data_IF_809617384578
#
_entry.id   IF_809617384578
#
_cell.length_a   1.000
_cell.length_b   1.000
_cell.length_c   1.000
_cell.angle_alpha   90.00
_cell.angle_beta   90.00
_cell.angle_gamma   90.00
#
_symmetry.space_group_name_H-M   'P 1'
#
loop_
_entity.id
_entity.type
_entity.pdbx_description
1 polymer ?
#
# COMPACT_ATOMS: atom_id res chain seq x y z
N UNK A 1 6.92 13.51 -11.94
CA UNK A 1 5.82 14.42 -11.36
C UNK A 1 6.06 15.37 -10.95
N UNK A 2 4.82 16.20 -11.14
CA UNK A 2 4.89 17.64 -10.57
C UNK A 2 4.11 17.91 -9.35
N UNK A 3 5.03 19.08 -8.17
CA UNK A 3 4.53 19.60 -7.24
C UNK A 3 2.73 20.08 -7.81
N UNK A 4 1.53 19.19 -7.14
CA UNK A 4 0.53 20.17 -7.10
C UNK A 4 0.07 21.00 -6.11
N UNK A 5 0.43 21.62 -5.37
CA UNK A 5 0.43 22.38 -4.21
C UNK A 5 -0.43 22.15 -3.02
N UNK A 6 -0.80 22.88 -2.65
CA UNK A 6 -1.43 22.23 -0.67
C UNK A 6 -3.10 22.06 -1.56
N UNK A 7 -3.18 20.70 -1.34
CA UNK A 7 -4.59 19.44 -1.40
C UNK A 7 -5.25 19.73 -0.51
N UNK A 8 -6.41 19.73 -0.30
CA UNK A 8 -7.37 19.36 0.67
C UNK A 8 -7.38 17.61 1.19
N UNK A 9 -7.46 17.61 2.79
CA UNK A 9 -8.18 16.05 2.68
C UNK A 9 -8.73 15.23 1.56
N UNK A 10 -9.90 16.43 1.08
CA UNK A 10 -11.16 15.72 0.71
C UNK A 10 -10.19 15.77 -0.83
N UNK A 11 -9.84 16.73 -1.28
CA UNK A 11 -8.99 16.27 -2.56
C UNK A 11 -8.33 15.25 -2.72
N UNK A 12 -7.43 14.94 -1.67
CA UNK A 12 -6.52 13.84 -1.73
C UNK A 12 -7.18 12.52 -1.94
N UNK A 13 -8.08 12.27 -1.09
CA UNK A 13 -9.22 11.25 -0.94
C UNK A 13 -10.09 11.01 -2.34
N UNK A 14 -10.21 12.29 -2.78
CA UNK A 14 -11.12 11.84 -4.13
C UNK A 14 -9.73 11.46 -5.45
N UNK A 15 -8.91 11.95 -5.12
CA UNK A 15 -7.98 11.35 -6.25
C UNK A 15 -7.31 9.68 -5.78
N UNK A 16 -7.24 9.30 -4.61
CA UNK A 16 -7.02 7.97 -4.06
C UNK A 16 -8.69 7.37 -4.50
N UNK A 17 -9.37 7.57 -4.53
CA UNK A 17 -10.66 6.91 -4.55
C UNK A 17 -10.84 6.73 -6.13
N UNK A 18 -10.47 7.42 -7.18
CA UNK A 18 -10.20 7.31 -8.50
C UNK A 18 -9.43 6.69 -9.07
N UNK A 19 -7.64 6.79 -8.29
CA UNK A 19 -6.75 5.97 -9.19
C UNK A 19 -6.78 4.66 -8.38
N UNK A 20 -7.10 4.73 -7.34
CA UNK A 20 -7.24 2.89 -6.22
C UNK A 20 -8.70 2.23 -5.70
N UNK A 21 -9.42 1.66 -6.93
CA UNK A 21 -10.67 1.04 -6.95
C UNK A 21 -10.46 -0.31 -6.03
N UNK A 22 -11.30 -0.65 -5.52
CA UNK A 22 -11.28 -1.57 -4.46
C UNK A 22 -10.70 -2.99 -5.71
N UNK A 23 -10.10 -3.97 -4.87
CA UNK A 23 -9.50 -5.10 -5.48
C UNK A 23 -10.03 -6.79 -5.26
N UNK A 24 -10.31 -7.30 -5.89
CA UNK A 24 -10.64 -8.33 -5.33
C UNK A 24 -9.69 -9.17 -4.90
N UNK A 25 -9.97 -10.12 -3.60
CA UNK A 25 -9.11 -10.97 -2.60
C UNK A 25 -8.18 -11.75 -3.60
N UNK A 26 -7.08 -11.97 -3.76
CA UNK A 26 -6.29 -12.53 -4.70
C UNK A 26 -6.54 -14.73 -4.15
N UNK A 27 -6.45 -15.56 -5.03
CA UNK A 27 -6.34 -17.24 -4.37
C UNK A 27 -5.71 -17.11 -3.36
N UNK A 28 -5.77 -18.09 -2.53
CA UNK A 28 -4.70 -18.10 -1.28
C UNK A 28 -3.18 -18.36 -2.10
N UNK A 29 -3.08 -19.22 -3.11
CA UNK A 29 -1.75 -19.36 -3.41
C UNK A 29 -1.03 -17.96 -4.08
N UNK A 30 -1.81 -16.96 -4.32
CA UNK A 30 -1.40 -15.87 -5.10
C UNK A 30 -1.70 -14.84 -3.86
N UNK A 31 -1.79 -14.98 -2.39
CA UNK A 31 -1.68 -14.27 -1.10
C UNK A 31 -0.02 -13.89 -1.06
N UNK A 32 0.86 -15.09 -1.43
CA UNK A 32 2.07 -15.07 -0.37
C UNK A 32 3.48 -15.40 -0.95
N UNK A 33 4.37 -14.82 -0.70
CA UNK A 33 5.75 -15.40 -1.43
C UNK A 33 6.20 -17.02 -0.85
N UNK A 34 5.61 -17.38 0.38
CA UNK A 34 6.28 -18.11 0.67
C UNK A 34 4.93 -19.27 0.42
N UNK A 35 5.82 -21.03 0.79
CA UNK A 35 5.12 -22.22 0.44
C UNK A 35 4.33 -22.40 1.74
N UNK A 36 3.28 -23.04 1.94
CA UNK A 36 2.41 -23.62 3.02
C UNK A 36 2.68 -23.93 4.51
N UNK A 37 4.10 -24.58 4.04
CA UNK A 37 5.14 -24.88 5.04
C UNK A 37 6.12 -23.43 6.02
N UNK A 38 5.71 -22.50 5.89
CA UNK A 38 6.07 -21.59 6.69
C UNK A 38 5.79 -20.68 7.58
N UNK A 39 6.35 -20.26 8.52
CA UNK A 39 5.70 -20.19 9.95
C UNK A 39 5.11 -18.73 9.93
N UNK A 40 5.25 -17.68 8.90
CA UNK A 40 4.72 -16.47 9.21
C UNK A 40 3.50 -16.77 8.30
N UNK A 41 3.64 -17.10 7.30
CA UNK A 41 2.64 -17.27 5.92
C UNK A 41 0.97 -18.05 7.18
N UNK A 42 1.28 -19.14 8.10
CA UNK A 42 0.54 -19.82 9.29
C UNK A 42 -0.42 -18.74 9.93
N UNK A 43 1.19 -17.74 10.45
CA UNK A 43 0.19 -17.08 11.23
C UNK A 43 -0.70 -16.25 10.50
N UNK A 44 -0.05 -15.33 9.39
CA UNK A 44 -1.54 -14.65 8.53
C UNK A 44 -2.30 -14.93 8.08
N UNK A 45 -2.23 -16.38 7.46
CA UNK A 45 -3.65 -16.91 7.10
C UNK A 45 -4.98 -17.30 8.22
N UNK A 46 -4.38 -17.85 9.03
CA UNK A 46 -5.45 -17.72 10.07
C UNK A 46 -6.00 -16.66 10.57
N UNK A 47 -5.13 -15.39 10.37
CA UNK A 47 -5.93 -14.03 10.78
C UNK A 47 -6.71 -13.25 9.49
N UNK A 48 -6.37 -13.74 8.40
CA UNK A 48 -6.49 -13.23 7.10
C UNK A 48 -7.85 -13.57 6.14
N UNK A 49 -8.21 -15.32 6.65
CA UNK A 49 -9.16 -16.32 6.15
C UNK A 49 -10.48 -15.57 6.01
N UNK A 50 -11.09 -14.84 7.12
CA UNK A 50 -11.95 -14.47 7.58
C UNK A 50 -12.71 -13.49 6.52
N UNK A 51 -11.48 -12.83 5.74
CA UNK A 51 -12.21 -11.51 4.79
C UNK A 51 -11.96 -12.11 3.57
N UNK A 52 -13.12 -11.94 2.95
CA UNK A 52 -13.24 -12.46 1.56
C UNK A 52 -13.64 -11.03 0.87
N UNK A 53 -13.95 -10.07 0.84
CA UNK A 53 -14.42 -8.50 0.60
C UNK A 53 -13.37 -7.86 -0.26
N UNK A 54 -13.73 -7.15 -1.22
CA UNK A 54 -12.53 -6.25 -2.09
C UNK A 54 -11.91 -5.46 -0.78
N UNK A 55 -13.41 -4.31 -0.36
CA UNK A 55 -12.55 -3.78 0.80
C UNK A 55 -12.04 -4.19 1.86
N UNK A 56 -10.90 -4.44 2.67
CA UNK A 56 -10.20 -5.20 3.74
C UNK A 56 -10.61 -3.79 4.81
N UNK A 57 -11.44 -4.33 6.01
CA UNK A 57 -11.39 -3.11 7.05
C UNK A 57 -9.58 -3.18 7.70
N UNK A 58 -9.88 -2.42 8.51
CA UNK A 58 -8.36 -1.66 9.41
C UNK A 58 -8.08 -3.26 10.30
N UNK A 59 -8.92 -4.32 10.85
CA UNK A 59 -8.13 -5.38 11.10
C UNK A 59 -7.74 -6.78 9.85
N UNK A 60 -7.98 -6.55 8.98
CA UNK A 60 -7.47 -7.50 7.69
C UNK A 60 -6.32 -6.80 7.57
N UNK A 61 -6.06 -5.01 7.16
CA UNK A 61 -5.09 -4.31 6.96
C UNK A 61 -3.93 -4.55 7.86
N UNK A 62 -4.33 -4.48 9.16
CA UNK A 62 -3.10 -4.67 10.00
C UNK A 62 -2.85 -6.03 9.82
N UNK A 63 -3.41 -7.02 9.23
CA UNK A 63 -2.65 -8.21 9.71
C UNK A 63 -1.72 -8.72 9.01
N UNK A 64 -2.26 -7.91 7.49
CA UNK A 64 -1.02 -8.15 5.88
C UNK A 64 0.19 -7.10 6.40
N UNK A 65 0.06 -5.88 6.72
CA UNK A 65 1.01 -4.99 7.46
C UNK A 65 1.86 -5.42 8.03
N UNK A 66 1.58 -6.07 9.38
CA UNK A 66 2.37 -6.69 10.03
C UNK A 66 3.71 -7.55 9.59
N UNK A 67 3.30 -8.13 8.29
CA UNK A 67 3.89 -9.48 8.26
C UNK A 67 4.30 -9.05 6.47
N UNK A 68 4.14 -7.71 5.87
CA UNK A 68 4.56 -7.20 4.55
C UNK A 68 5.17 -7.95 4.03
N UNK A 69 6.80 -8.40 4.62
CA UNK A 69 7.49 -9.28 3.84
C UNK A 69 7.38 -10.73 3.10
N UNK A 70 5.93 -11.38 3.39
CA UNK A 70 5.41 -12.52 3.61
C UNK A 70 4.44 -12.16 2.55
N UNK A 71 3.83 -11.47 2.04
CA UNK A 71 2.56 -11.47 1.08
C UNK A 71 2.98 -10.88 -0.28
N UNK A 72 2.25 -11.03 -1.19
CA UNK A 72 2.94 -11.28 -2.40
C UNK A 72 2.51 -9.49 -2.83
N UNK A 73 2.91 -9.44 -4.23
CA UNK A 73 2.75 -8.26 -4.96
C UNK A 73 0.82 -7.90 -5.42
N UNK A 74 0.39 -9.21 -5.36
CA UNK A 74 -1.28 -9.17 -5.56
C UNK A 74 -2.18 -8.95 -4.61
N UNK A 75 -1.49 -9.85 -3.50
CA UNK A 75 -1.96 -9.62 -1.74
C UNK A 75 -1.63 -7.70 -1.51
N UNK A 76 -0.79 -7.22 -2.04
CA UNK A 76 -0.85 -5.79 -1.96
C UNK A 76 -1.49 -5.24 -2.49
N UNK A 77 -1.92 -5.36 -3.68
CA UNK A 77 -2.87 -4.85 -4.90
C UNK A 77 -4.35 -5.04 -4.17
N UNK A 78 -4.07 -5.75 -3.12
CA UNK A 78 -5.52 -6.27 -2.54
C UNK A 78 -6.12 -4.84 -1.30
N UNK A 79 -4.46 -5.20 -0.45
CA UNK A 79 -4.22 -4.49 0.69
C UNK A 79 -4.81 -2.80 0.32
N UNK A 80 -3.71 -2.17 -0.71
CA UNK A 80 -3.11 -0.93 -1.16
C UNK A 80 -4.36 0.05 -0.60
N UNK A 81 -5.73 -0.14 -1.66
CA UNK A 81 -6.58 0.41 -1.34
C UNK A 81 -7.19 1.17 -0.18
N UNK A 82 -7.76 0.25 0.88
CA UNK A 82 -8.02 0.13 1.84
C UNK A 82 -6.91 1.10 2.79
N UNK A 83 -6.34 0.22 3.07
CA UNK A 83 -4.84 0.90 3.47
C UNK A 83 -4.71 2.88 3.23
N UNK A 84 -4.72 2.74 2.20
CA UNK A 84 -4.89 4.50 1.75
C UNK A 84 -5.41 5.30 2.12
N UNK A 85 -7.01 4.43 2.36
CA UNK A 85 -8.57 5.16 2.77
C UNK A 85 -8.27 5.74 4.42
N UNK A 86 -7.79 4.44 4.79
CA UNK A 86 -7.67 4.23 6.44
C UNK A 86 -6.58 5.11 7.21
N UNK A 87 -5.83 5.46 6.37
CA UNK A 87 -4.58 6.96 6.55
C UNK A 87 -5.31 8.33 6.30
N UNK A 88 -5.75 8.41 5.18
CA UNK A 88 -6.40 9.55 4.68
C UNK A 88 -7.94 9.89 5.48
N UNK A 89 -8.70 8.74 5.85
CA UNK A 89 -9.58 9.11 6.70
C UNK A 89 -9.42 9.10 8.21
N UNK A 90 -8.04 9.60 8.58
CA UNK A 90 -7.69 9.42 10.09
C UNK A 90 -8.26 7.79 11.02
N UNK A 91 -8.06 6.73 10.63
CA UNK A 91 -9.06 5.80 11.00
C UNK A 91 -7.93 4.74 11.63
N UNK A 92 -6.66 5.29 11.36
CA UNK A 92 -5.41 4.49 11.84
C UNK A 92 -5.63 4.23 13.03
N UNK A 93 -6.15 3.17 13.93
CA UNK A 93 -6.11 3.27 15.76
C UNK A 93 -4.33 2.89 16.05
N UNK A 94 -3.85 2.44 15.08
CA UNK A 94 -2.25 2.19 15.43
C UNK A 94 -1.32 2.99 15.40
N UNK A 95 -1.75 4.07 14.98
CA UNK A 95 -0.99 5.70 14.49
C UNK A 95 0.73 5.31 13.94
N UNK A 96 0.79 3.84 12.93
CA UNK A 96 1.93 3.85 12.22
C UNK A 96 1.75 3.30 10.93
N UNK A 97 0.32 3.41 10.56
CA UNK A 97 0.16 2.88 9.21
C UNK A 97 0.61 4.19 8.00
N UNK A 98 0.69 5.51 8.40
CA UNK A 98 1.37 6.67 7.63
C UNK A 98 3.01 6.91 7.76
N UNK A 99 3.77 6.49 8.74
CA UNK A 99 4.89 6.31 9.00
C UNK A 99 5.62 5.09 7.91
N UNK A 100 4.93 4.21 7.97
CA UNK A 100 5.83 2.99 7.29
C UNK A 100 5.08 2.53 5.53
N UNK A 101 4.14 3.05 5.53
CA UNK A 101 3.93 3.28 4.05
C UNK A 101 5.04 3.79 3.36
N UNK A 102 5.48 5.09 3.16
CA UNK A 102 6.76 5.80 2.81
C UNK A 102 7.82 4.90 2.97
N UNK A 103 7.94 3.73 4.01
CA UNK A 103 9.15 2.89 4.05
C UNK A 103 9.09 2.11 3.01
N UNK A 104 7.72 1.28 2.88
CA UNK A 104 7.67 0.05 1.47
C UNK A 104 8.12 0.63 0.33
N UNK A 105 7.77 1.89 0.11
CA UNK A 105 8.58 2.21 -1.33
C UNK A 105 9.96 2.64 -1.22
N UNK A 106 10.59 2.89 -0.11
CA UNK A 106 11.89 3.30 0.58
C UNK A 106 12.93 1.87 0.18
N UNK A 107 11.85 0.62 0.49
CA UNK A 107 12.57 -0.76 0.13
C UNK A 107 12.07 -1.45 -1.21
N UNK A 108 12.03 -0.78 -2.04
CA UNK A 108 11.65 -0.56 -3.38
C UNK A 108 12.59 -2.19 -3.95
N UNK A 109 12.05 -3.54 -4.31
CA UNK A 109 12.46 -4.17 -4.61
C UNK A 109 11.41 -4.64 -5.96
N UNK A 110 12.08 -4.09 -7.65
CA UNK A 110 12.06 -4.21 -8.53
C UNK A 110 12.20 -6.08 -9.62
N UNK A 111 13.10 -6.40 -8.73
CA UNK A 111 14.17 -7.37 -9.30
C UNK A 111 13.06 -8.55 -8.66
N UNK A 112 12.32 -9.01 -7.84
CA UNK A 112 11.55 -9.58 -7.50
C UNK A 112 10.16 -9.78 -7.38
N UNK A 113 9.63 -10.28 -9.03
CA UNK A 113 8.32 -10.03 -9.68
C UNK A 113 6.95 -10.14 -8.27
N UNK A 114 7.08 -11.19 -7.55
CA UNK A 114 6.23 -11.88 -6.32
C UNK A 114 6.29 -11.03 -4.82
N UNK A 115 7.42 -9.91 -4.89
CA UNK A 115 7.62 -9.28 -3.88
C UNK A 115 6.33 -8.19 -3.38
N UNK A 116 6.12 -8.28 -2.22
CA UNK A 116 5.39 -6.94 -1.95
C UNK A 116 5.90 -5.64 -1.88
N UNK A 117 7.21 -5.61 -1.80
CA UNK A 117 8.28 -4.39 -2.14
C UNK A 117 7.85 -4.07 -3.39
N UNK A 118 7.67 -4.82 -4.70
CA UNK A 118 7.49 -4.93 -5.95
C UNK A 118 6.36 -4.10 -6.57
N UNK A 119 6.58 -2.69 -6.51
CA UNK A 119 5.33 -1.86 -7.26
C UNK A 119 4.89 -1.13 -8.35
N UNK A 120 5.95 -2.24 -9.66
CA UNK A 120 6.10 -1.90 -10.95
C UNK A 120 4.97 -1.88 -11.49
N UNK A 121 4.11 -2.71 -10.46
CA UNK A 121 2.47 -2.55 -11.81
C UNK A 121 1.25 -1.45 -11.29
N UNK A 122 1.88 -0.35 -10.68
CA UNK A 122 1.19 0.89 -10.32
C UNK A 122 1.32 1.55 -11.61
N UNK A 123 0.02 2.15 -12.05
CA UNK A 123 -0.30 3.18 -13.33
C UNK A 123 0.30 4.08 -12.75
N UNK A 124 0.78 5.21 -13.93
CA UNK A 124 0.80 6.76 -13.65
C UNK A 124 -0.12 7.74 -12.97
N UNK A 125 -1.12 7.11 -13.46
CA UNK A 125 -2.41 7.83 -12.09
C UNK A 125 -2.38 7.34 -10.37
N UNK A 126 -1.87 6.26 -10.76
CA UNK A 126 -1.77 5.54 -9.05
C UNK A 126 -0.35 6.54 -8.35
N UNK A 127 0.60 6.21 -9.08
CA UNK A 127 2.11 6.90 -9.05
C UNK A 127 1.95 8.54 -8.73
N UNK A 128 1.55 9.09 -9.37
CA UNK A 128 0.54 10.47 -8.99
C UNK A 128 -0.24 10.35 -8.20
N UNK A 129 -1.22 9.73 -7.63
CA UNK A 129 -2.15 10.18 -6.26
C UNK A 129 -1.64 9.33 -5.28
N UNK A 130 -0.35 8.15 -5.31
CA UNK A 130 0.67 8.11 -4.04
C UNK A 130 1.50 9.47 -3.92
N UNK A 131 1.57 10.29 -4.63
CA UNK A 131 2.59 11.24 -4.40
C UNK A 131 1.95 12.28 -3.64
N UNK A 132 0.93 12.34 -4.46
CA UNK A 132 0.20 13.78 -3.51
C UNK A 132 -0.40 12.90 -1.96
N UNK A 133 -0.55 11.79 -1.81
CA UNK A 133 -0.76 11.22 -0.26
C UNK A 133 0.44 11.40 0.68
N UNK A 134 1.37 11.24 -0.46
CA UNK A 134 2.80 11.09 0.83
C UNK A 134 3.12 13.11 0.88
N UNK A 135 2.61 13.99 -0.06
CA UNK A 135 3.02 15.33 0.62
C UNK A 135 1.71 15.52 1.22
N UNK A 136 0.61 15.18 1.48
CA UNK A 136 -0.61 15.06 2.33
C UNK A 136 -0.21 14.44 3.35
N UNK A 137 0.70 13.36 3.97
CA UNK A 137 1.38 13.20 4.78
C UNK A 137 2.43 13.53 5.45
N UNK A 138 2.93 14.29 4.58
CA UNK A 138 4.44 15.19 4.94
C UNK A 138 4.03 16.33 5.69
N UNK A 139 2.73 16.93 5.37
CA UNK A 139 2.00 17.97 6.30
C UNK A 139 1.13 17.65 7.56
N UNK A 140 0.69 16.79 7.41
CA UNK A 140 -0.59 16.41 8.32
C UNK A 140 0.19 15.87 9.49
N UNK A 141 1.21 14.93 9.28
CA UNK A 141 1.75 13.73 10.41
C UNK A 141 3.15 14.05 10.62
N UNK A 142 3.90 15.30 9.88
CA UNK A 142 5.37 15.60 9.84
C UNK A 142 6.77 14.14 9.58
N UNK A 143 6.10 13.21 8.48
CA UNK A 143 6.77 12.70 8.06
C UNK A 143 7.62 12.39 6.75
N UNK A 144 8.80 11.90 6.76
CA UNK A 144 9.94 12.35 5.61
C UNK A 144 9.69 11.12 4.60
N UNK A 145 8.92 11.97 3.61
CA UNK A 145 8.17 11.17 2.57
C UNK A 145 9.19 11.54 1.21
N UNK A 146 10.21 12.06 1.47
CA UNK A 146 11.30 12.78 -0.05
C UNK A 146 11.27 11.23 -0.78
N UNK A 147 12.73 9.95 -0.06
CA UNK A 147 13.13 8.93 -0.54
C UNK A 147 11.81 8.07 -1.59
N UNK A 148 10.74 8.29 -0.77
CA UNK A 148 9.40 7.65 -1.08
C UNK A 148 8.95 7.85 -2.40
N UNK A 149 9.03 9.48 -2.48
CA UNK A 149 8.70 10.20 -3.66
C UNK A 149 9.87 10.16 -4.56
N UNK A 150 11.20 9.91 -4.90
CA UNK A 150 11.87 9.71 -5.41
C UNK A 150 12.11 8.11 -6.20
N UNK A 151 11.66 7.21 -5.24
CA UNK A 151 11.03 6.13 -5.35
C UNK A 151 9.82 5.74 -6.57
N UNK A 152 9.00 6.96 -6.53
CA UNK A 152 7.69 6.51 -7.34
C UNK A 152 8.25 7.31 -8.83
N UNK A 153 9.31 7.84 -8.66
CA UNK A 153 9.98 8.75 -9.65
C UNK A 153 10.73 7.66 -10.73
N UNK A 154 11.02 6.42 -10.13
CA UNK A 154 12.10 5.39 -10.45
C UNK A 154 11.05 4.59 -10.99
N UNK A 155 10.07 4.51 -10.24
CA UNK A 155 8.96 3.63 -11.14
C UNK A 155 8.15 4.13 -12.63
N UNK A 156 8.00 5.43 -12.62
CA UNK A 156 7.57 6.32 -13.21
C UNK A 156 8.11 6.18 -14.64
N UNK A 157 9.53 6.49 -14.66
CA UNK A 157 10.61 6.53 -15.71
C UNK A 157 10.68 4.86 -16.23
N UNK A 158 9.85 3.74 -15.98
CA UNK A 158 9.79 2.48 -16.13
C UNK A 158 8.63 2.02 -17.21
N UNK A 159 7.51 2.97 -16.71
CA UNK A 159 6.54 2.74 -17.48
C UNK A 159 6.47 3.71 -18.82
#
# INVERSE_FOLDING_TARGET
MEYEGYLTKQEVLERIENAFPFVERPSEDDLYVYDESDRMRKIISSGISKFREPELPYEGVIVLYDEFSTISQKAVSWLLPSMLRIIIKERDLSENLHWFLPSYFEHLDLNSPDSAYNFSWLSRQQLSALNCLFEYMSEKYDESTGYAQEKLREIEQKI
#
